data_IF_590390738999
#
_entry.id   IF_590390738999
#
_cell.length_a   1.000
_cell.length_b   1.000
_cell.length_c   1.000
_cell.angle_alpha   90.00
_cell.angle_beta   90.00
_cell.angle_gamma   90.00
#
_symmetry.space_group_name_H-M   'P 1'
#
loop_
_entity.id
_entity.type
_entity.pdbx_description
1 polymer ?
#
# COMPACT_ATOMS: atom_id res chain seq x y z
N UNK A 1 -9.35 -2.16 20.53
CA UNK A 1 -9.57 -1.48 19.43
C UNK A 1 -10.13 -2.14 18.10
N UNK A 2 -10.92 -1.34 17.39
CA UNK A 2 -11.68 -1.95 16.17
C UNK A 2 -10.70 -1.21 14.70
N UNK A 3 -11.23 -2.38 13.82
CA UNK A 3 -10.58 -1.46 12.62
C UNK A 3 -11.14 0.25 12.37
N UNK A 4 -10.72 0.84 11.18
CA UNK A 4 -11.39 2.41 10.89
C UNK A 4 -12.42 2.06 10.20
N UNK A 5 -13.65 2.80 10.46
CA UNK A 5 -15.19 2.81 10.21
C UNK A 5 -15.44 3.77 8.96
N UNK A 6 -14.25 3.43 8.29
CA UNK A 6 -14.57 4.73 6.74
C UNK A 6 -15.50 4.54 6.36
N UNK A 7 -16.30 5.68 5.05
CA UNK A 7 -17.54 5.75 4.49
C UNK A 7 -16.87 4.32 3.51
N UNK A 8 -16.44 3.84 3.11
CA UNK A 8 -16.16 2.44 2.44
C UNK A 8 -16.18 1.63 3.10
N UNK A 9 -16.13 1.41 4.35
CA UNK A 9 -16.11 0.60 5.44
C UNK A 9 -17.43 -0.29 5.11
N UNK A 10 -17.69 -1.51 5.25
CA UNK A 10 -18.87 -2.66 5.28
C UNK A 10 -20.28 -2.53 4.01
N UNK A 11 -19.51 -1.31 2.92
CA UNK A 11 -20.39 -0.54 2.23
C UNK A 11 -20.29 -1.86 0.74
N UNK A 12 -21.64 -1.81 -0.01
CA UNK A 12 -22.19 -2.53 -1.01
C UNK A 12 -21.29 -1.71 -2.56
N UNK A 13 -20.25 -2.32 -3.45
CA UNK A 13 -20.03 -1.28 -4.11
C UNK A 13 -21.02 -2.27 -5.47
N UNK A 14 -21.09 -0.82 -6.57
CA UNK A 14 -22.30 -1.68 -7.94
C UNK A 14 -21.23 -0.90 -9.34
N UNK A 15 -20.54 -0.18 -8.92
CA UNK A 15 -19.60 0.47 -10.06
C UNK A 15 -18.02 -0.18 -10.03
N UNK A 16 -17.58 -0.48 -8.92
CA UNK A 16 -16.34 -1.09 -9.03
C UNK A 16 -16.00 -2.46 -9.80
N UNK A 17 -14.86 -2.62 -9.93
CA UNK A 17 -14.51 -3.93 -10.80
C UNK A 17 -15.05 -4.95 -9.73
N UNK A 18 -15.45 -6.30 -11.26
CA UNK A 18 -16.46 -7.58 -10.63
C UNK A 18 -16.58 -8.21 -9.65
N UNK A 19 -14.81 -8.37 -8.53
CA UNK A 19 -14.83 -8.54 -7.82
C UNK A 19 -16.09 -8.09 -6.44
N UNK A 20 -15.42 -6.96 -6.16
CA UNK A 20 -16.08 -5.65 -5.50
C UNK A 20 -17.77 -5.54 -5.55
N UNK A 21 -18.43 -5.93 -6.74
CA UNK A 21 -19.63 -6.18 -7.02
C UNK A 21 -20.43 -7.38 -6.42
N UNK A 22 -19.83 -8.40 -5.94
CA UNK A 22 -19.74 -9.60 -5.99
C UNK A 22 -20.25 -10.01 -4.16
N UNK A 23 -19.21 -9.15 -3.62
CA UNK A 23 -19.08 -9.52 -1.71
C UNK A 23 -20.31 -9.47 -1.52
N UNK A 24 -20.66 -10.44 -0.40
CA UNK A 24 -21.63 -9.95 0.34
C UNK A 24 -21.77 -9.24 1.42
N UNK A 25 -22.48 -8.11 1.26
CA UNK A 25 -22.47 -7.36 1.96
C UNK A 25 -23.75 -6.93 2.66
N UNK A 26 -24.51 -6.66 4.08
CA UNK A 26 -23.15 -6.59 4.82
C UNK A 26 -22.42 -7.54 5.65
N UNK A 27 -21.45 -7.86 5.58
CA UNK A 27 -20.26 -8.68 5.91
C UNK A 27 -21.22 -9.26 7.47
N UNK A 28 -20.32 -10.59 7.67
CA UNK A 28 -20.70 -11.60 8.46
C UNK A 28 -19.90 -11.03 9.61
N UNK A 29 -20.93 -11.59 10.80
CA UNK A 29 -20.09 -11.60 12.47
C UNK A 29 -18.99 -12.07 12.62
N UNK A 30 -18.70 -13.08 11.68
CA UNK A 30 -17.49 -13.18 11.89
C UNK A 30 -16.05 -12.83 10.54
N UNK A 31 -16.46 -12.47 9.52
CA UNK A 31 -15.81 -11.20 8.85
C UNK A 31 -15.89 -10.11 10.08
N UNK A 32 -16.64 -9.67 10.36
CA UNK A 32 -16.66 -8.10 11.46
C UNK A 32 -15.50 -8.48 12.52
N UNK A 33 -15.65 -9.80 13.31
CA UNK A 33 -14.57 -10.10 14.13
C UNK A 33 -13.02 -10.46 13.77
N UNK A 34 -13.11 -10.81 12.63
CA UNK A 34 -11.69 -11.12 11.94
C UNK A 34 -11.06 -9.80 11.41
N UNK A 35 -11.59 -8.66 10.71
CA UNK A 35 -11.36 -7.58 10.89
C UNK A 35 -10.67 -7.05 11.89
N UNK A 36 -11.63 -6.46 12.97
CA UNK A 36 -11.16 -6.26 14.00
C UNK A 36 -9.95 -6.85 15.25
N UNK A 37 -9.94 -8.10 15.09
CA UNK A 37 -8.42 -8.65 15.71
C UNK A 37 -7.64 -8.51 14.36
N UNK A 38 -7.54 -9.13 13.43
CA UNK A 38 -6.60 -8.28 12.37
C UNK A 38 -5.94 -6.82 12.85
N UNK A 39 -7.16 -6.18 12.66
CA UNK A 39 -6.67 -4.76 13.04
C UNK A 39 -5.32 -4.77 14.05
N UNK A 40 -6.45 -5.05 15.24
CA UNK A 40 -5.33 -5.26 16.69
C UNK A 40 -4.48 -5.81 16.85
N UNK A 41 -4.03 -6.86 15.90
CA UNK A 41 -3.10 -7.50 15.73
C UNK A 41 -1.56 -6.42 15.45
N UNK A 42 -2.36 -6.04 14.13
CA UNK A 42 -1.26 -5.35 12.94
C UNK A 42 -0.56 -4.36 13.93
N UNK A 43 -1.83 -3.80 15.01
CA UNK A 43 -1.08 -2.29 15.90
C UNK A 43 0.06 -2.93 16.60
N UNK A 44 0.14 -4.30 17.34
CA UNK A 44 0.44 -5.07 17.95
C UNK A 44 1.89 -4.98 17.35
N UNK A 45 2.11 -6.02 16.37
CA UNK A 45 3.64 -6.03 15.41
C UNK A 45 3.94 -4.47 15.43
N UNK A 46 3.38 -3.51 15.07
CA UNK A 46 4.12 -2.45 14.58
C UNK A 46 4.36 -1.35 16.06
N UNK A 47 4.08 -1.91 17.19
CA UNK A 47 4.76 -1.93 18.44
C UNK A 47 6.01 -2.42 18.13
N UNK A 48 6.56 -3.59 18.00
CA UNK A 48 8.19 -4.02 17.60
C UNK A 48 8.65 -3.61 16.78
N UNK A 49 7.98 -2.86 15.48
CA UNK A 49 8.40 -2.35 14.29
C UNK A 49 9.05 -0.70 15.01
N UNK A 50 8.17 -0.43 15.92
CA UNK A 50 8.69 1.24 16.39
C UNK A 50 9.83 0.70 17.60
N UNK A 51 9.57 0.13 18.26
CA UNK A 51 11.00 -0.15 18.88
C UNK A 51 12.13 -0.87 18.16
N UNK A 52 11.85 -1.57 17.16
CA UNK A 52 13.31 -1.91 16.02
C UNK A 52 14.33 -0.25 15.85
N UNK A 53 13.12 0.62 15.01
CA UNK A 53 13.35 1.83 14.54
C UNK A 53 14.02 2.41 15.36
N UNK A 54 13.82 2.66 16.45
CA UNK A 54 14.00 3.76 17.76
C UNK A 54 15.68 2.71 18.07
N UNK A 55 15.93 1.64 18.08
CA UNK A 55 16.83 0.60 18.19
C UNK A 55 17.97 1.19 17.02
N UNK A 56 17.71 1.11 16.13
CA UNK A 56 18.40 1.31 14.97
C UNK A 56 18.87 3.08 14.53
N UNK A 57 17.92 4.13 15.25
CA UNK A 57 18.32 5.42 15.03
C UNK A 57 19.31 5.59 16.29
N UNK A 58 18.99 4.93 17.20
CA UNK A 58 19.44 5.39 18.84
C UNK A 58 21.22 4.72 18.45
N UNK A 59 21.81 3.82 17.73
CA UNK A 59 22.76 3.24 17.01
C UNK A 59 23.52 3.74 15.96
N UNK A 60 22.73 4.55 15.34
CA UNK A 60 23.43 5.62 14.49
C UNK A 60 23.78 7.16 15.29
N UNK A 61 23.31 7.23 15.74
CA UNK A 61 23.97 8.31 16.68
C UNK A 61 24.64 8.13 17.82
N UNK A 62 24.43 7.23 18.43
CA UNK A 62 25.93 6.59 19.23
C UNK A 62 27.34 6.70 18.48
N UNK A 63 26.97 6.09 17.05
CA UNK A 63 28.39 5.78 16.09
C UNK A 63 28.69 7.27 15.47
N UNK A 64 27.85 8.21 15.63
CA UNK A 64 28.09 9.87 14.94
C UNK A 64 28.17 9.87 13.08
N UNK A 65 27.05 8.84 13.65
CA UNK A 65 27.11 8.35 11.62
C UNK A 65 25.22 9.28 11.26
N UNK A 66 24.70 9.32 12.23
CA UNK A 66 23.25 9.37 11.95
C UNK A 66 22.97 10.91 11.20
N UNK A 67 23.93 11.75 10.85
CA UNK A 67 23.83 13.13 10.24
C UNK A 67 24.21 12.97 8.48
N UNK A 68 25.44 11.72 8.35
CA UNK A 68 25.59 11.48 7.14
C UNK A 68 24.69 9.89 6.80
N UNK A 69 23.50 9.69 6.80
CA UNK A 69 22.77 8.73 6.51
C UNK A 69 21.25 9.07 6.41
N UNK A 70 20.87 8.40 5.24
CA UNK A 70 19.57 8.54 4.77
C UNK A 70 18.76 7.05 5.42
N UNK A 71 17.60 7.67 6.26
CA UNK A 71 16.76 6.63 6.63
C UNK A 71 15.44 6.70 5.85
N UNK A 72 15.16 5.51 5.40
CA UNK A 72 14.07 5.58 4.23
C UNK A 72 12.59 4.66 5.28
N UNK A 73 12.21 5.13 5.86
CA UNK A 73 10.62 4.32 6.16
C UNK A 73 9.60 3.98 4.78
N UNK A 74 9.22 2.81 4.61
CA UNK A 74 8.25 2.72 3.33
C UNK A 74 7.41 1.73 3.84
N UNK A 75 6.68 1.04 2.81
CA UNK A 75 5.59 -0.56 2.71
C UNK A 75 5.85 -0.55 1.59
N UNK A 76 5.51 -2.52 1.44
CA UNK A 76 5.28 -2.67 0.15
C UNK A 76 4.10 -2.45 -0.58
N UNK A 77 2.53 -2.38 0.07
CA UNK A 77 1.65 -2.48 0.00
C UNK A 77 0.51 -1.83 0.68
N UNK A 78 -0.46 -1.45 0.52
CA UNK A 78 -1.12 -1.02 1.38
C UNK A 78 -2.31 -2.72 1.93
N UNK A 79 -3.41 -2.55 2.71
CA UNK A 79 -3.96 -3.69 2.90
C UNK A 79 -5.59 -2.94 3.67
N UNK A 80 -6.32 -3.14 3.09
CA UNK A 80 -7.75 -3.57 3.27
C UNK A 80 -8.39 -4.40 4.64
N UNK A 81 -9.28 -3.64 5.47
CA UNK A 81 -9.49 -4.12 6.72
C UNK A 81 -11.17 -3.53 6.38
N UNK A 82 -11.96 -4.49 5.81
CA UNK A 82 -13.66 -3.96 5.85
C UNK A 82 -14.05 -2.86 4.87
N UNK A 83 -13.21 -2.67 4.00
CA UNK A 83 -13.35 -1.88 2.68
C UNK A 83 -14.18 -2.06 1.48
N UNK A 84 -15.56 -1.77 1.30
CA UNK A 84 -16.39 -2.48 0.19
C UNK A 84 -16.66 -4.12 0.67
N UNK A 85 -16.62 -4.57 1.90
CA UNK A 85 -17.01 -5.69 3.14
C UNK A 85 -16.05 -6.81 2.37
N UNK A 86 -14.94 -6.52 2.06
CA UNK A 86 -13.92 -7.19 1.94
C UNK A 86 -13.23 -7.47 3.19
N UNK A 87 -12.99 -8.53 3.61
CA UNK A 87 -12.46 -9.12 4.71
C UNK A 87 -11.03 -8.28 4.87
N UNK A 88 -10.07 -8.84 4.54
CA UNK A 88 -8.81 -8.42 4.42
C UNK A 88 -7.78 -9.27 2.99
N UNK A 89 -7.29 -8.37 2.52
CA UNK A 89 -6.46 -8.35 1.72
C UNK A 89 -5.30 -7.20 1.29
N UNK A 90 -4.76 -7.28 -0.13
CA UNK A 90 -3.81 -6.20 -0.55
C UNK A 90 -3.61 -6.85 -2.42
N UNK A 91 -4.72 -6.92 -2.64
CA UNK A 91 -4.84 -7.24 -4.41
C UNK A 91 -5.74 -6.72 -4.84
N UNK A 92 -6.13 -5.53 -4.42
CA UNK A 92 -7.41 -4.51 -5.54
C UNK A 92 -6.59 -2.99 -5.52
N UNK A 93 -6.63 -2.68 -7.10
CA UNK A 93 -6.21 -1.58 -7.24
C UNK A 93 -6.61 0.21 -6.91
N UNK A 94 -7.58 -0.23 -5.40
CA UNK A 94 -8.22 1.15 -5.19
C UNK A 94 -6.76 1.51 -3.75
N UNK A 95 -6.71 2.80 -3.42
CA UNK A 95 -6.55 3.56 -2.73
C UNK A 95 -6.00 2.86 -1.10
N UNK A 96 -6.86 1.83 -0.60
CA UNK A 96 -6.62 1.27 0.42
C UNK A 96 -5.61 0.29 0.37
N UNK A 97 -5.00 -0.52 -0.81
CA UNK A 97 -4.13 -1.53 -0.97
C UNK A 97 -3.26 -1.52 -1.86
N UNK A 98 -3.08 0.24 -2.58
CA UNK A 98 -1.68 0.82 -3.18
C UNK A 98 -1.02 2.02 -2.56
N UNK A 99 -1.54 2.58 -1.67
CA UNK A 99 -1.37 3.70 -1.19
C UNK A 99 -0.12 3.53 0.27
N UNK A 100 0.88 3.87 0.37
CA UNK A 100 1.62 3.01 1.15
C UNK A 100 2.19 4.48 2.40
N UNK A 101 2.49 4.56 3.42
CA UNK A 101 3.48 5.62 4.09
C UNK A 101 5.25 5.71 3.23
N UNK A 102 5.47 6.55 3.58
CA UNK A 102 6.91 7.22 2.65
C UNK A 102 7.24 8.08 3.82
N UNK A 103 8.74 8.15 4.28
CA UNK A 103 9.51 8.75 5.46
C UNK A 103 10.66 9.08 4.97
N UNK A 104 11.14 9.82 4.80
CA UNK A 104 12.59 10.12 4.44
C UNK A 104 12.94 11.21 5.97
N UNK A 105 14.16 10.63 6.03
CA UNK A 105 15.14 11.77 6.84
C UNK A 105 16.73 11.16 6.60
N UNK A 106 17.66 12.66 6.17
CA UNK A 106 18.71 12.54 5.92
C UNK A 106 19.35 14.05 5.41
N UNK A 107 20.75 13.65 5.17
CA UNK A 107 21.54 14.61 4.60
C UNK A 107 20.34 15.55 3.77
N UNK A 108 20.59 17.01 4.01
CA UNK A 108 20.04 18.05 3.01
C UNK A 108 18.18 17.91 3.38
N UNK A 109 17.69 16.79 3.76
CA UNK A 109 16.34 16.70 4.00
C UNK A 109 15.56 17.85 5.14
N UNK A 110 14.87 18.59 4.69
CA UNK A 110 13.99 19.31 6.17
C UNK A 110 13.27 18.31 6.99
N UNK A 111 13.33 18.61 8.15
CA UNK A 111 12.43 18.28 9.15
C UNK A 111 11.15 19.01 9.11
N UNK A 112 9.83 18.00 8.97
CA UNK A 112 8.27 18.10 8.70
C UNK A 112 8.00 18.52 7.96
N UNK A 113 8.73 18.40 6.91
CA UNK A 113 8.53 18.62 5.42
C UNK A 113 7.36 17.64 4.62
N UNK A 114 6.38 18.12 4.07
CA UNK A 114 5.29 17.32 3.44
C UNK A 114 5.38 17.48 2.08
N UNK A 115 4.93 16.66 1.72
CA UNK A 115 5.12 16.61 0.07
C UNK A 115 3.64 15.91 -0.53
N UNK A 116 2.96 16.60 -1.79
CA UNK A 116 1.93 15.69 -2.20
C UNK A 116 2.54 15.30 -3.71
N UNK A 117 3.62 15.37 -4.09
CA UNK A 117 4.67 14.49 -5.44
C UNK A 117 3.96 13.30 -5.11
N UNK A 118 3.98 12.63 -6.34
CA UNK A 118 3.23 11.52 -6.58
C UNK A 118 4.70 10.50 -6.58
N UNK A 119 4.71 9.96 -5.60
CA UNK A 119 5.83 8.43 -5.78
C UNK A 119 5.39 7.28 -5.39
N UNK A 120 5.97 6.13 -6.22
CA UNK A 120 5.86 4.89 -6.42
C UNK A 120 6.82 4.08 -5.95
N UNK A 121 6.72 2.91 -5.90
CA UNK A 121 7.95 2.27 -4.98
C UNK A 121 9.15 1.78 -5.90
N UNK A 122 8.57 2.04 -7.58
CA UNK A 122 9.62 1.74 -7.96
C UNK A 122 10.54 2.81 -8.17
N UNK A 123 10.47 3.89 -7.21
CA UNK A 123 11.34 4.95 -7.94
C UNK A 123 12.60 4.99 -6.42
N UNK A 124 12.06 3.84 -5.30
CA UNK A 124 13.18 3.70 -4.77
C UNK A 124 14.64 3.75 -5.21
N UNK A 125 14.64 2.50 -5.97
CA UNK A 125 15.88 1.76 -6.52
C UNK A 125 16.82 3.21 -6.96
N UNK A 126 15.92 3.69 -8.15
CA UNK A 126 16.66 5.07 -9.11
C UNK A 126 16.88 6.61 -7.69
N UNK A 127 16.15 6.41 -7.16
CA UNK A 127 16.80 7.42 -5.78
C UNK A 127 17.36 7.27 -5.34
N UNK A 128 18.13 5.51 -4.72
CA UNK A 128 19.08 5.93 -3.66
C UNK A 128 20.32 5.64 -4.78
N UNK A 129 20.42 5.40 -6.11
CA UNK A 129 21.33 5.82 -6.94
C UNK A 129 21.95 7.05 -7.12
N UNK A 130 20.33 7.71 -7.15
CA UNK A 130 21.24 9.39 -7.74
C UNK A 130 21.62 9.99 -5.93
N UNK A 131 20.92 9.57 -4.75
CA UNK A 131 21.61 10.01 -3.54
C UNK A 131 22.95 9.62 -3.31
N UNK A 132 23.73 8.41 -4.10
CA UNK A 132 24.62 8.13 -3.57
C UNK A 132 25.55 9.04 -5.44
N UNK A 133 25.20 9.81 -5.63
CA UNK A 133 25.56 10.24 -6.50
C UNK A 133 26.22 9.19 -8.25
N UNK A 134 25.22 8.47 -8.31
CA UNK A 134 24.83 7.32 -9.45
C UNK A 134 24.40 7.63 -10.39
N UNK A 135 24.43 7.75 -11.59
CA UNK A 135 23.30 8.39 -12.46
C UNK A 135 22.03 7.37 -12.53
N UNK A 136 21.34 6.89 -12.56
CA UNK A 136 20.33 5.66 -12.60
C UNK A 136 20.29 5.46 -13.94
N UNK A 137 20.32 3.81 -14.38
CA UNK A 137 20.37 3.32 -15.91
C UNK A 137 18.63 3.81 -16.76
N UNK A 138 19.13 4.03 -17.62
CA UNK A 138 17.66 4.19 -18.50
C UNK A 138 16.90 3.30 -18.71
N UNK A 139 17.23 2.01 -18.32
CA UNK A 139 16.19 0.77 -17.95
C UNK A 139 15.54 0.70 -16.69
N UNK A 140 15.17 1.77 -15.83
CA UNK A 140 14.54 1.79 -14.47
C UNK A 140 13.32 2.63 -15.21
N UNK A 141 12.06 1.85 -14.72
CA UNK A 141 10.90 2.43 -15.12
C UNK A 141 10.90 3.23 -13.90
N UNK A 142 11.57 3.32 -12.78
CA UNK A 142 11.18 4.24 -11.82
C UNK A 142 11.68 5.77 -11.91
N UNK A 143 11.62 6.95 -11.66
CA UNK A 143 12.38 8.17 -11.46
C UNK A 143 12.61 8.52 -10.15
N UNK A 144 13.88 9.20 -10.14
CA UNK A 144 14.52 9.96 -8.45
C UNK A 144 13.50 10.89 -8.37
N UNK A 145 12.96 10.37 -6.91
CA UNK A 145 12.66 11.61 -6.35
C UNK A 145 13.40 12.70 -5.33
N UNK A 146 14.67 12.44 -5.29
CA UNK A 146 15.58 13.17 -4.60
C UNK A 146 15.46 14.82 -4.78
N UNK A 147 14.80 15.47 -6.10
CA UNK A 147 14.42 16.80 -6.28
C UNK A 147 13.68 17.42 -5.05
N UNK A 148 12.53 16.20 -4.77
CA UNK A 148 11.57 16.39 -4.21
C UNK A 148 11.84 16.34 -3.07
N UNK A 149 12.89 15.75 -2.40
CA UNK A 149 13.48 15.60 -1.12
C UNK A 149 14.14 16.76 -0.68
N UNK A 150 15.20 17.62 -1.59
CA UNK A 150 16.00 18.51 -1.27
C UNK A 150 15.56 19.81 -1.63
N UNK A 151 14.60 19.89 -2.75
CA UNK A 151 14.38 20.82 -3.52
C UNK A 151 12.99 22.24 -2.97
N UNK A 152 12.73 23.09 -2.67
CA UNK A 152 11.54 23.29 -2.47
C UNK A 152 10.29 23.00 -3.71
N UNK A 153 9.35 22.77 -3.37
CA UNK A 153 8.01 22.40 -4.38
C UNK A 153 8.47 23.83 -5.48
N UNK A 154 8.26 22.60 -6.88
CA UNK A 154 8.39 23.86 -7.82
C UNK A 154 6.97 23.88 -8.70
N UNK A 155 6.09 23.83 -8.14
CA UNK A 155 5.16 24.09 -8.10
C UNK A 155 3.69 23.18 -9.57
N UNK A 156 5.22 22.44 -10.39
CA UNK A 156 5.24 21.51 -11.05
C UNK A 156 4.72 20.19 -10.54
N UNK A 157 3.91 18.97 -10.82
CA UNK A 157 4.12 17.86 -10.39
C UNK A 157 4.74 17.63 -11.59
N UNK A 158 6.26 16.45 -11.23
CA UNK A 158 6.81 15.59 -11.71
C UNK A 158 5.96 14.92 -12.74
N UNK A 159 4.80 14.34 -11.68
CA UNK A 159 4.34 12.72 -12.42
C UNK A 159 2.63 13.34 -11.67
N UNK A 160 1.89 13.25 -13.07
CA UNK A 160 0.16 12.88 -12.76
C UNK A 160 -0.03 11.42 -13.01
N UNK A 161 0.33 10.63 -13.56
CA UNK A 161 0.05 9.46 -13.92
C UNK A 161 0.73 8.32 -13.12
N UNK A 162 0.44 6.77 -13.03
CA UNK A 162 0.89 6.03 -13.12
C UNK A 162 0.69 4.82 -13.01
N UNK A 163 0.82 3.22 -13.13
CA UNK A 163 0.87 2.01 -13.42
C UNK A 163 0.72 1.57 -12.10
N UNK A 164 -1.13 0.32 -12.12
CA UNK A 164 -0.57 -0.60 -11.39
C UNK A 164 -1.32 -1.78 -12.03
N UNK A 165 -0.51 -3.06 -11.86
CA UNK A 165 -0.78 -4.12 -12.19
C UNK A 165 -0.71 -4.66 -11.20
N UNK A 166 -1.72 -6.15 -11.51
CA UNK A 166 -1.95 -7.27 -10.45
C UNK A 166 -2.02 -8.45 -11.37
N UNK A 167 -1.45 -9.96 -11.18
CA UNK A 167 -2.17 -10.91 -11.41
C UNK A 167 -2.90 -11.77 -11.35
N UNK A 168 -3.75 -12.55 -11.54
CA UNK A 168 -4.95 -13.28 -10.37
C UNK A 168 -4.31 -14.53 -10.38
N UNK A 169 -4.48 -14.97 -8.69
CA UNK A 169 -4.19 -16.42 -8.55
C UNK A 169 -4.94 -17.61 -9.06
N UNK A 170 -4.02 -18.45 -8.86
CA UNK A 170 -4.25 -19.88 -9.47
C UNK A 170 -5.93 -20.57 -8.62
N UNK A 171 -6.41 -21.37 -9.76
CA UNK A 171 -7.98 -21.87 -9.62
C UNK A 171 -7.20 -23.56 -8.62
N UNK A 172 -7.40 -23.16 -7.13
CA UNK A 172 -6.90 -23.77 -6.08
C UNK A 172 -8.45 -24.34 -5.53
N UNK A 173 -8.24 -25.53 -4.73
CA UNK A 173 -9.28 -26.05 -3.88
C UNK A 173 -9.48 -24.96 -2.55
N UNK A 174 -10.92 -24.08 -2.77
CA UNK A 174 -10.67 -23.13 -1.58
C UNK A 174 -11.22 -23.87 -0.05
N UNK A 175 -10.19 -24.27 0.49
CA UNK A 175 -11.16 -24.62 1.88
C UNK A 175 -11.65 -24.00 2.78
N UNK A 176 -12.67 -24.57 3.54
CA UNK A 176 -13.98 -24.55 3.85
C UNK A 176 -14.83 -23.96 3.69
N UNK A 177 -15.03 -23.59 1.82
CA UNK A 177 -15.76 -22.67 0.93
C UNK A 177 -16.15 -23.85 -0.44
N UNK A 178 -16.56 -24.71 -0.01
CA UNK A 178 -16.97 -25.90 -0.86
C UNK A 178 -18.09 -25.72 -2.13
N UNK A 179 -18.61 -24.27 -2.10
CA UNK A 179 -19.63 -24.44 -3.07
C UNK A 179 -18.70 -23.76 -4.64
N UNK A 180 -17.64 -22.93 -4.18
CA UNK A 180 -16.33 -22.67 -4.92
C UNK A 180 -15.46 -23.37 -5.13
N UNK A 181 -15.69 -24.61 -5.54
CA UNK A 181 -14.64 -25.86 -5.75
C UNK A 181 -14.37 -26.21 -7.22
N UNK A 182 -13.62 -25.56 -7.52
CA UNK A 182 -13.23 -25.31 -8.99
C UNK A 182 -13.87 -24.14 -10.13
N UNK A 183 -14.00 -22.90 -8.89
CA UNK A 183 -14.58 -21.41 -9.60
C UNK A 183 -13.18 -21.19 -9.96
N UNK A 184 -13.01 -20.11 -10.67
CA UNK A 184 -11.78 -19.18 -10.76
C UNK A 184 -11.45 -18.59 -9.65
N UNK A 185 -12.38 -18.52 -8.71
CA UNK A 185 -12.16 -17.82 -7.29
C UNK A 185 -10.75 -18.29 -6.16
N UNK A 186 -10.18 -17.03 -5.36
CA UNK A 186 -8.98 -17.55 -4.63
C UNK A 186 -9.29 -16.35 -2.78
N UNK A 187 -8.50 -17.02 -2.09
CA UNK A 187 -8.79 -16.45 -0.98
C UNK A 187 -10.01 -16.53 -0.23
N UNK A 188 -10.84 -17.38 -0.24
CA UNK A 188 -12.28 -17.39 0.05
C UNK A 188 -12.27 -17.21 1.64
N UNK A 189 -12.38 -16.18 2.23
CA UNK A 189 -12.48 -16.14 3.96
C UNK A 189 -11.81 -14.84 4.39
N UNK A 190 -13.00 -14.71 5.64
CA UNK A 190 -13.69 -15.26 6.15
C UNK A 190 -15.21 -15.37 5.56
N UNK A 191 -16.32 -16.14 5.81
CA UNK A 191 -17.41 -16.10 5.06
C UNK A 191 -17.82 -16.23 3.83
N UNK A 192 -16.25 -17.09 3.37
CA UNK A 192 -16.80 -17.25 2.05
C UNK A 192 -16.58 -15.78 1.36
N UNK A 193 -16.30 -14.52 1.57
CA UNK A 193 -15.78 -13.79 0.19
C UNK A 193 -14.34 -14.51 0.02
N UNK A 194 -14.25 -13.74 -1.58
CA UNK A 194 -13.35 -14.36 -2.18
C UNK A 194 -12.63 -12.47 -2.27
N UNK A 195 -11.95 -12.47 -2.42
CA UNK A 195 -10.79 -11.23 -2.41
C UNK A 195 -9.89 -11.46 -3.60
N UNK A 196 -9.54 -12.80 -4.70
CA UNK A 196 -9.07 -13.17 -5.50
C UNK A 196 -9.56 -14.05 -6.51
N UNK A 197 -9.04 -13.60 -8.20
CA UNK A 197 -9.27 -14.55 -9.13
C UNK A 197 -8.13 -14.61 -9.78
N UNK A 198 -8.04 -15.73 -10.90
CA UNK A 198 -7.33 -15.49 -11.94
C UNK A 198 -7.72 -14.86 -13.05
N UNK A 199 -8.93 -14.23 -12.88
CA UNK A 199 -10.09 -12.99 -13.70
C UNK A 199 -9.45 -11.92 -12.99
N UNK A 200 -8.98 -11.72 -11.92
CA UNK A 200 -8.60 -10.38 -11.36
C UNK A 200 -7.77 -9.91 -11.65
N UNK A 201 -6.97 -10.12 -13.16
CA UNK A 201 -6.03 -9.75 -13.73
C UNK A 201 -5.91 -7.99 -14.28
N UNK A 202 -5.43 -7.19 -14.08
CA UNK A 202 -5.10 -5.76 -14.29
C UNK A 202 -4.14 -5.23 -14.49
N UNK A 203 -4.00 -4.20 -15.47
CA UNK A 203 -2.52 -3.09 -15.74
C UNK A 203 -4.06 -1.98 -15.89
N UNK A 204 -3.58 -0.98 -14.82
CA UNK A 204 -4.54 0.38 -14.78
C UNK A 204 -3.84 1.48 -14.81
N UNK A 205 -3.69 2.40 -16.05
CA UNK A 205 -3.25 3.70 -15.55
C UNK A 205 -4.40 4.52 -14.59
N UNK A 206 -3.72 4.98 -13.92
CA UNK A 206 -4.01 5.91 -12.52
C UNK A 206 -4.02 7.43 -13.02
N UNK A 207 -4.91 8.46 -13.10
CA UNK A 207 -4.36 9.92 -13.23
C UNK A 207 -5.02 10.48 -12.03
N UNK A 208 -4.00 11.22 -11.02
CA UNK A 208 -4.33 11.86 -10.33
C UNK A 208 -4.37 13.55 -10.88
N UNK A 209 -5.75 14.00 -11.09
CA UNK A 209 -6.06 15.40 -11.20
C UNK A 209 -5.99 15.77 -10.38
N UNK A 210 -5.11 17.31 -10.02
CA UNK A 210 -5.56 18.20 -9.22
C UNK A 210 -7.23 18.16 -8.97
N UNK A 211 -7.58 18.21 -7.80
CA UNK A 211 -9.22 18.36 -7.78
C UNK A 211 -9.47 20.59 -8.24
N UNK A 212 -9.81 20.68 -9.39
CA UNK A 212 -9.97 21.73 -9.62
C UNK A 212 -11.03 22.32 -8.42
N UNK A 213 -10.54 23.19 -7.56
CA UNK A 213 -11.07 24.04 -6.50
C UNK A 213 -11.85 24.72 -7.29
#
# INVERSE_FOLDING_TARGET
>A
MSAPRTPSFNTKSTDKHWILRQVKTPMGNASMQWVDDTFRNRWRTLLSVDDMVENMVTLLEKKNVLNNTYVVYASDNGFHLGQFSLPNDKRQFYEFDIRVPLMVRGPGVKPGQRREDLVLNIDLAPTFLDLAGIRPPDFMDGQSFKSALLSPPSGDASRTDFLVEHTGEYDLKQPGCPQYDGQPLNNCFPDCVCEDSRNNTYICVRRLVPLVT
#
